data_IF_605879291961
#
_entry.id   IF_605879291961
#
_cell.length_a   1.000
_cell.length_b   1.000
_cell.length_c   1.000
_cell.angle_alpha   90.00
_cell.angle_beta   90.00
_cell.angle_gamma   90.00
#
_symmetry.space_group_name_H-M   'P 1'
#
loop_
_entity.id
_entity.type
_entity.pdbx_description
1 polymer ?
#
# COMPACT_ATOMS: atom_id res chain seq x y z
N UNK A 1 25.20 19.72 -1.12
CA UNK A 1 24.75 18.26 -0.91
C UNK A 1 23.37 18.52 0.03
N UNK A 2 22.35 18.22 -0.52
CA UNK A 2 20.68 18.51 0.23
C UNK A 2 20.00 17.17 -0.21
N UNK A 3 19.82 16.17 0.30
CA UNK A 3 19.02 14.87 0.73
C UNK A 3 18.76 15.01 2.25
N UNK A 4 17.87 15.94 2.32
CA UNK A 4 16.84 15.92 3.65
C UNK A 4 15.75 15.30 3.13
N UNK A 5 15.39 13.83 3.17
CA UNK A 5 13.90 13.59 2.96
C UNK A 5 14.17 12.17 3.00
N UNK A 6 14.34 11.61 4.77
CA UNK A 6 14.91 10.19 5.79
C UNK A 6 14.46 10.21 6.26
N UNK A 7 13.29 10.13 7.16
CA UNK A 7 12.83 9.79 8.64
C UNK A 7 11.77 8.55 7.85
N UNK A 8 11.00 8.56 6.66
CA UNK A 8 9.63 8.18 6.50
C UNK A 8 9.78 7.30 5.78
N UNK A 9 10.33 7.73 4.71
CA UNK A 9 11.06 6.11 3.23
C UNK A 9 11.72 5.02 3.59
N UNK A 10 12.63 5.32 4.51
CA UNK A 10 13.16 4.39 4.80
C UNK A 10 12.75 3.08 6.08
N UNK A 11 11.80 3.79 6.60
CA UNK A 11 10.68 3.05 7.33
C UNK A 11 9.97 1.97 6.64
N UNK A 12 9.12 2.77 5.75
CA UNK A 12 8.21 1.97 4.52
C UNK A 12 9.04 0.96 3.99
N UNK A 13 10.08 0.90 3.06
CA UNK A 13 11.16 0.33 2.90
C UNK A 13 11.67 -0.87 4.03
N UNK A 14 11.55 -0.75 5.24
CA UNK A 14 11.93 -1.88 6.07
C UNK A 14 10.53 -2.98 6.23
N UNK A 15 9.39 -1.72 6.52
CA UNK A 15 8.61 -2.34 6.62
C UNK A 15 8.05 -3.36 5.20
N UNK A 16 8.14 -2.94 3.92
CA UNK A 16 7.65 -3.50 2.92
C UNK A 16 8.49 -4.80 2.55
N UNK A 17 10.02 -5.01 2.85
CA UNK A 17 11.00 -5.59 3.25
C UNK A 17 10.63 -6.87 4.01
N UNK A 18 10.39 -6.76 5.00
CA UNK A 18 9.89 -7.19 6.50
C UNK A 18 8.13 -8.03 5.83
N UNK A 19 7.32 -7.48 5.48
CA UNK A 19 5.91 -8.17 4.93
C UNK A 19 6.53 -8.90 3.97
N UNK A 20 7.43 -8.75 3.10
CA UNK A 20 7.28 -9.61 1.82
C UNK A 20 8.52 -10.73 1.90
N UNK A 21 8.92 -10.67 2.59
CA UNK A 21 10.11 -11.64 3.36
C UNK A 21 9.57 -13.04 3.17
N UNK A 22 8.31 -13.63 3.61
CA UNK A 22 7.95 -14.85 4.30
C UNK A 22 6.77 -15.37 2.35
N UNK A 23 6.25 -14.37 1.99
CA UNK A 23 5.46 -14.76 1.41
C UNK A 23 4.94 -13.76 0.01
N UNK A 24 6.34 -14.01 -1.41
CA UNK A 24 6.07 -12.67 -2.03
C UNK A 24 5.01 -12.92 -2.96
N UNK A 25 4.23 -13.84 -3.18
CA UNK A 25 3.45 -14.64 -3.64
C UNK A 25 2.40 -13.63 -3.55
N UNK A 26 2.34 -14.30 -2.15
CA UNK A 26 0.79 -13.44 -1.26
C UNK A 26 0.77 -12.23 -1.44
N UNK A 27 1.48 -11.28 -1.61
CA UNK A 27 1.74 -9.95 -1.38
C UNK A 27 1.75 -9.66 -3.14
N UNK A 28 1.87 -10.27 -3.78
CA UNK A 28 1.99 -9.77 -5.77
C UNK A 28 0.63 -10.01 -5.80
N UNK A 29 0.01 -10.81 -5.61
CA UNK A 29 -1.46 -11.38 -5.59
C UNK A 29 -2.62 -10.79 -4.58
N UNK A 30 -2.18 -9.85 -3.75
CA UNK A 30 -2.83 -9.62 -2.86
C UNK A 30 -4.08 -8.56 -3.45
N UNK A 31 -5.39 -8.72 -3.24
CA UNK A 31 -6.28 -7.70 -3.35
C UNK A 31 -7.36 -7.44 -2.49
N UNK A 32 -8.07 -6.12 -2.20
CA UNK A 32 -8.97 -5.58 -0.82
C UNK A 32 -10.29 -6.49 -1.65
N UNK A 33 -11.02 -6.39 -0.70
CA UNK A 33 -12.29 -7.13 -0.96
C UNK A 33 -13.76 -6.05 -1.36
N UNK A 34 -14.06 -6.90 -2.27
CA UNK A 34 -15.32 -5.84 -3.00
C UNK A 34 -15.69 -4.83 -1.73
N UNK A 35 -16.22 -5.23 -0.63
CA UNK A 35 -16.93 -4.33 0.62
C UNK A 35 -15.61 -3.37 0.72
N UNK A 36 -14.63 -3.30 1.14
CA UNK A 36 -13.61 -2.34 1.35
C UNK A 36 -13.36 -1.10 -0.08
N UNK A 37 -13.59 -2.03 -1.24
CA UNK A 37 -13.37 -1.05 -2.48
C UNK A 37 -14.56 -0.49 -2.55
N UNK A 38 -15.56 -0.90 -2.63
CA UNK A 38 -16.95 -0.18 -2.58
C UNK A 38 -17.14 1.12 -1.31
N UNK A 39 -16.78 1.18 0.00
CA UNK A 39 -16.30 2.02 0.96
C UNK A 39 -15.49 3.43 0.38
N UNK A 40 -13.89 2.99 -0.09
CA UNK A 40 -13.26 3.46 -0.15
C UNK A 40 -13.82 4.62 -1.52
N UNK A 41 -14.40 3.95 -2.28
CA UNK A 41 -15.26 4.75 -3.33
C UNK A 41 -16.44 5.47 -3.18
N UNK A 42 -17.16 4.95 -1.97
CA UNK A 42 -17.72 5.82 -1.20
C UNK A 42 -17.52 7.29 -0.93
N UNK A 43 -16.43 7.07 0.06
CA UNK A 43 -15.49 8.18 0.72
C UNK A 43 -15.02 8.75 -0.33
N UNK A 44 -14.75 8.75 -1.42
CA UNK A 44 -13.87 9.45 -2.52
C UNK A 44 -15.17 9.99 -3.16
N UNK A 45 -16.47 9.94 -3.69
CA UNK A 45 -17.50 10.79 -3.75
C UNK A 45 -17.94 11.17 -3.03
N UNK A 46 -17.94 11.18 -1.78
CA UNK A 46 -18.40 12.15 -0.59
C UNK A 46 -17.65 13.17 -0.26
N UNK A 47 -16.44 13.27 -0.33
CA UNK A 47 -14.81 14.11 -0.13
C UNK A 47 -14.98 14.93 -1.47
N UNK A 48 -15.79 14.84 -2.88
CA UNK A 48 -15.85 15.32 -4.01
C UNK A 48 -16.79 15.65 -3.93
N UNK A 49 -18.06 15.56 -3.10
CA UNK A 49 -19.04 16.28 -3.26
C UNK A 49 -19.33 17.11 -1.57
N UNK A 50 -18.08 17.33 -0.88
CA UNK A 50 -18.11 18.49 0.35
C UNK A 50 -18.97 17.59 1.28
N UNK A 51 -19.36 16.72 1.23
CA UNK A 51 -20.03 15.48 2.23
C UNK A 51 -19.23 15.20 3.22
N UNK A 52 -17.96 15.27 3.47
CA UNK A 52 -16.80 13.96 3.95
C UNK A 52 -16.81 14.53 5.57
N UNK A 53 -17.38 13.66 6.57
CA UNK A 53 -17.15 14.03 7.92
C UNK A 53 -15.44 14.02 7.90
N UNK A 54 -15.00 14.75 9.12
CA UNK A 54 -13.62 14.67 9.60
C UNK A 54 -13.21 13.35 9.83
N UNK A 55 -14.10 12.69 10.22
CA UNK A 55 -13.15 10.86 10.68
C UNK A 55 -13.29 9.95 9.82
N UNK A 56 -14.29 10.96 8.42
CA UNK A 56 -14.13 9.96 7.12
C UNK A 56 -13.41 10.21 6.67
N UNK A 57 -12.32 11.54 6.63
CA UNK A 57 -11.07 12.18 6.14
C UNK A 57 -9.86 11.55 6.53
N UNK A 58 -9.93 11.09 7.70
CA UNK A 58 -9.05 10.72 8.64
C UNK A 58 -8.90 8.72 7.86
N UNK A 59 -10.42 8.45 8.06
CA UNK A 59 -10.62 7.22 7.33
C UNK A 59 -9.73 6.93 5.80
N UNK A 60 -10.13 7.92 4.68
CA UNK A 60 -9.15 8.09 3.15
C UNK A 60 -7.69 8.82 3.17
N UNK A 61 -7.46 9.39 4.26
CA UNK A 61 -5.57 9.83 4.79
C UNK A 61 -5.22 8.56 4.93
N UNK A 62 -6.07 7.26 6.20
CA UNK A 62 -5.05 6.00 6.01
C UNK A 62 -5.17 4.83 5.13
N UNK A 63 -6.07 5.03 4.35
CA UNK A 63 -6.31 4.45 3.27
C UNK A 63 -4.88 4.94 1.84
N UNK A 64 -4.94 6.01 2.12
CA UNK A 64 -3.66 6.67 0.95
C UNK A 64 -2.37 5.96 1.53
N UNK A 65 -1.90 6.25 2.48
CA UNK A 65 -0.62 5.61 3.53
C UNK A 65 -1.04 4.09 2.89
N UNK A 66 -2.01 3.45 3.59
CA UNK A 66 -1.93 1.65 3.22
C UNK A 66 -1.86 1.69 1.78
N UNK A 67 -2.27 2.52 0.87
CA UNK A 67 -2.19 1.81 -0.93
C UNK A 67 -0.68 2.28 -1.11
N UNK A 68 0.19 3.33 -0.50
CA UNK A 68 1.18 3.78 -0.90
C UNK A 68 2.36 2.44 -0.27
N UNK A 69 1.95 1.60 0.75
CA UNK A 69 2.62 0.37 1.04
C UNK A 69 2.39 -0.90 0.80
N UNK A 70 1.59 -0.92 0.19
CA UNK A 70 0.52 -1.92 -0.40
C UNK A 70 1.53 -1.95 -1.71
N UNK A 71 1.45 -0.72 -2.51
CA UNK A 71 2.26 -0.51 -3.79
C UNK A 71 3.69 -0.88 -4.16
N UNK A 72 4.41 -0.69 -2.80
CA UNK A 72 5.88 -0.58 -2.69
C UNK A 72 5.97 -2.51 -2.53
N UNK A 73 5.03 -3.22 -1.32
CA UNK A 73 5.33 -4.67 -1.19
C UNK A 73 4.85 -5.03 -2.18
N UNK A 74 4.08 -5.17 -3.19
CA UNK A 74 3.39 -5.22 -5.09
C UNK A 74 4.53 -5.15 -5.54
N UNK A 75 5.46 -4.56 -5.54
CA UNK A 75 6.56 -3.81 -6.64
C UNK A 75 7.78 -5.07 -5.83
N UNK A 76 8.22 -5.02 -4.87
CA UNK A 76 9.18 -5.84 -4.04
C UNK A 76 8.80 -6.92 -4.21
N UNK A 77 7.33 -7.63 -4.08
CA UNK A 77 7.14 -8.99 -4.28
C UNK A 77 7.59 -9.48 -5.90
N UNK A 78 7.28 -9.16 -6.85
CA UNK A 78 7.26 -9.41 -8.06
C UNK A 78 8.73 -9.08 -9.05
N UNK A 79 9.54 -8.55 -7.99
CA UNK A 79 10.88 -8.09 -8.04
C UNK A 79 11.32 -9.59 -7.19
N UNK A 80 11.30 -10.20 -5.99
CA UNK A 80 11.86 -11.06 -5.77
C UNK A 80 11.18 -12.55 -6.62
N UNK A 81 10.03 -12.45 -7.07
CA UNK A 81 9.84 -13.48 -7.66
C UNK A 81 10.47 -13.82 -9.01
N UNK A 82 10.65 -12.71 -9.83
CA UNK A 82 11.50 -12.30 -10.76
C UNK A 82 12.93 -12.71 -10.90
N UNK A 83 13.56 -12.46 -9.82
CA UNK A 83 14.72 -13.45 -9.03
C UNK A 83 15.22 -14.28 -8.61
N UNK A 84 13.60 -14.89 -8.75
CA UNK A 84 13.54 -16.74 -8.23
C UNK A 84 12.73 -17.37 -8.68
N UNK A 85 13.41 -17.10 -10.49
CA UNK A 85 12.37 -18.20 -10.64
C UNK A 85 12.96 -19.65 -10.67
N UNK A 86 11.89 -20.45 -9.93
CA UNK A 86 11.90 -22.15 -9.52
C UNK A 86 13.05 -22.80 -9.81
N UNK A 87 13.95 -22.69 -9.06
CA UNK A 87 15.23 -24.18 -8.84
C UNK A 87 14.63 -25.38 -9.34
N UNK A 88 15.39 -25.63 -10.62
CA UNK A 88 14.18 -26.83 -11.15
C UNK A 88 14.59 -28.10 -10.48
#
# INVERSE_FOLDING_TARGET
TSMQNTGIAPIYDELVKFLVAENPERFAHFQTTEKMRERVWELVRREKSGGVAEQEKAELDTYDQLEHVMRLAKAQARLNIALRPEAP
#
